data_IF_668228554768
#
_entry.id   IF_668228554768
#
_cell.length_a   1.000
_cell.length_b   1.000
_cell.length_c   1.000
_cell.angle_alpha   90.00
_cell.angle_beta   90.00
_cell.angle_gamma   90.00
#
_symmetry.space_group_name_H-M   'P 1'
#
loop_
_entity.id
_entity.type
_entity.pdbx_description
1 polymer ?
#
# COMPACT_ATOMS: atom_id res chain seq x y z
N UNK A 1 -35.29 24.73 -39.00
CA UNK A 1 -34.46 24.17 -37.28
C UNK A 1 -34.62 23.64 -36.58
N UNK A 2 -35.61 22.80 -36.20
CA UNK A 2 -36.01 21.77 -35.46
C UNK A 2 -35.11 20.48 -35.68
N UNK A 3 -34.39 20.30 -36.38
CA UNK A 3 -34.13 18.80 -36.99
C UNK A 3 -32.27 19.66 -37.11
N UNK A 4 -31.94 20.76 -36.89
CA UNK A 4 -30.92 21.03 -37.31
C UNK A 4 -30.27 21.34 -35.55
N UNK A 5 -31.14 21.87 -34.76
CA UNK A 5 -30.94 21.77 -33.41
C UNK A 5 -30.74 20.28 -32.73
N UNK A 6 -31.37 19.33 -33.47
CA UNK A 6 -31.37 17.90 -32.79
C UNK A 6 -29.91 17.02 -33.45
N UNK A 7 -29.53 17.68 -34.75
CA UNK A 7 -28.30 17.28 -35.45
C UNK A 7 -27.06 17.91 -34.29
N UNK A 8 -27.22 19.09 -33.96
CA UNK A 8 -26.35 19.65 -33.54
C UNK A 8 -26.09 19.03 -31.78
N UNK A 9 -27.69 18.92 -31.03
CA UNK A 9 -27.44 18.16 -30.11
C UNK A 9 -27.06 16.60 -30.25
N UNK A 10 -27.01 16.05 -31.10
CA UNK A 10 -26.50 14.69 -31.31
C UNK A 10 -25.45 14.82 -31.32
N UNK A 11 -24.55 15.97 -32.09
CA UNK A 11 -22.70 16.07 -32.25
C UNK A 11 -22.07 16.47 -30.82
N UNK A 12 -23.14 17.76 -30.47
CA UNK A 12 -22.77 17.73 -28.78
C UNK A 12 -22.54 16.58 -28.12
N UNK A 13 -23.36 15.84 -27.59
CA UNK A 13 -23.16 14.40 -26.91
C UNK A 13 -22.32 13.74 -27.68
N UNK A 14 -21.94 13.07 -28.58
CA UNK A 14 -20.90 12.34 -29.12
C UNK A 14 -19.75 12.96 -29.05
N UNK A 15 -19.27 14.07 -28.74
CA UNK A 15 -18.19 15.10 -28.56
C UNK A 15 -18.08 15.10 -27.05
N UNK A 16 -18.83 14.83 -26.07
CA UNK A 16 -18.42 15.20 -24.58
C UNK A 16 -17.96 13.77 -23.93
N UNK A 17 -17.71 12.77 -24.93
CA UNK A 17 -17.49 11.25 -24.46
C UNK A 17 -16.16 11.52 -25.04
N UNK A 18 -15.16 11.79 -24.60
CA UNK A 18 -13.60 11.72 -25.09
C UNK A 18 -13.31 11.29 -23.16
N UNK A 19 -12.75 10.31 -22.88
CA UNK A 19 -11.88 9.81 -22.07
C UNK A 19 -10.56 10.97 -22.27
N UNK A 20 -10.45 11.69 -21.76
CA UNK A 20 -9.17 12.72 -21.85
C UNK A 20 -8.08 11.65 -21.11
N UNK A 21 -7.01 10.80 -21.15
CA UNK A 21 -6.17 10.31 -20.62
C UNK A 21 -5.26 11.23 -19.64
N UNK A 22 -5.79 11.75 -18.68
CA UNK A 22 -5.16 12.44 -17.56
C UNK A 22 -3.74 11.80 -17.21
N UNK A 23 -2.79 12.42 -17.84
CA UNK A 23 -1.41 11.68 -17.47
C UNK A 23 -1.60 11.79 -15.83
N UNK A 24 -1.12 10.76 -15.06
CA UNK A 24 -0.77 10.61 -13.73
C UNK A 24 0.25 11.49 -13.66
N UNK A 25 -0.02 12.31 -12.38
CA UNK A 25 0.78 13.49 -12.18
C UNK A 25 0.83 13.97 -10.73
N UNK A 26 1.79 12.89 -10.13
CA UNK A 26 1.83 13.10 -8.18
C UNK A 26 2.51 14.34 -7.46
N UNK A 27 2.04 14.63 -6.66
CA UNK A 27 2.53 15.97 -5.77
C UNK A 27 3.88 15.55 -5.22
N UNK A 28 4.76 16.34 -5.10
CA UNK A 28 5.68 15.68 -4.24
C UNK A 28 5.37 15.89 -2.51
N UNK A 29 5.47 14.90 -1.37
CA UNK A 29 5.49 15.17 -0.65
C UNK A 29 6.23 15.70 0.63
N UNK A 30 5.89 16.71 1.28
CA UNK A 30 7.05 17.36 2.29
C UNK A 30 7.30 16.96 3.89
N UNK A 31 8.24 15.83 3.25
CA UNK A 31 8.35 15.09 5.43
C UNK A 31 8.56 16.29 5.85
N UNK A 32 8.49 16.32 7.12
CA UNK A 32 8.90 17.18 7.64
C UNK A 32 9.53 16.09 8.74
N UNK A 33 10.85 16.01 9.16
CA UNK A 33 12.03 15.37 9.60
C UNK A 33 12.37 16.05 11.18
N UNK A 34 11.60 15.33 12.78
CA UNK A 34 11.33 15.70 14.00
C UNK A 34 13.47 16.79 14.40
N UNK A 35 13.03 17.63 15.22
CA UNK A 35 14.36 17.62 15.38
C UNK A 35 15.30 17.49 15.87
N UNK A 36 16.50 17.13 15.79
CA UNK A 36 18.00 15.86 16.24
C UNK A 36 17.92 14.56 15.54
N UNK A 37 16.91 14.27 14.35
CA UNK A 37 16.77 13.74 13.64
C UNK A 37 17.57 13.21 12.20
N UNK A 38 18.60 12.21 12.06
CA UNK A 38 19.77 12.65 10.84
C UNK A 38 18.44 12.48 9.63
N UNK A 39 18.72 13.06 8.46
CA UNK A 39 18.29 12.98 6.64
C UNK A 39 17.94 11.68 6.64
N UNK A 40 16.23 11.42 6.45
CA UNK A 40 16.01 10.32 6.19
C UNK A 40 16.51 9.90 4.65
N UNK A 41 16.71 8.46 4.31
CA UNK A 41 17.15 8.13 2.63
C UNK A 41 15.47 7.95 2.08
N UNK A 42 15.79 8.50 1.21
CA UNK A 42 14.71 8.28 0.23
C UNK A 42 14.75 8.04 -1.17
N UNK A 43 14.56 6.57 -1.81
CA UNK A 43 15.10 5.88 -2.70
C UNK A 43 14.55 6.90 -4.06
N UNK A 44 15.79 7.05 -5.03
CA UNK A 44 15.30 7.96 -5.97
C UNK A 44 14.79 7.30 -6.97
N UNK A 45 13.84 5.90 -7.51
CA UNK A 45 12.54 5.18 -7.64
C UNK A 45 11.94 5.10 -6.68
N UNK A 46 11.51 5.61 -5.78
CA UNK A 46 10.39 5.52 -4.92
C UNK A 46 10.28 7.05 -4.17
N UNK A 47 10.29 8.13 -4.88
CA UNK A 47 10.15 9.35 -4.28
C UNK A 47 8.58 9.41 -3.43
N UNK A 48 8.51 9.48 -2.79
CA UNK A 48 7.20 10.34 -1.25
C UNK A 48 6.40 11.44 -2.62
N UNK A 49 5.11 11.09 -2.66
CA UNK A 49 4.44 12.33 -3.31
C UNK A 49 2.95 11.99 -2.33
N UNK A 50 2.27 12.89 -2.17
CA UNK A 50 0.57 12.95 -1.43
C UNK A 50 0.20 11.84 -1.95
N UNK A 51 -0.21 11.56 -2.81
CA UNK A 51 -0.76 10.40 -3.41
C UNK A 51 -0.37 9.04 -3.09
N UNK A 52 0.92 9.07 -3.21
CA UNK A 52 1.77 7.83 -2.78
C UNK A 52 1.67 7.38 -1.44
N UNK A 53 1.27 8.29 -0.28
CA UNK A 53 1.55 8.09 1.01
C UNK A 53 0.12 7.87 1.02
N UNK A 54 -0.95 8.56 0.82
CA UNK A 54 -2.57 8.40 0.60
C UNK A 54 -2.35 6.87 0.54
N UNK A 55 -2.36 6.40 -0.81
CA UNK A 55 -2.15 5.24 -1.25
C UNK A 55 -1.81 4.00 -0.47
N UNK A 56 -0.68 3.81 0.01
CA UNK A 56 0.52 3.18 0.97
C UNK A 56 -0.50 3.15 2.17
N UNK A 57 -1.10 3.80 2.76
CA UNK A 57 -2.05 4.54 3.93
C UNK A 57 -3.22 3.56 3.58
N UNK A 58 -3.99 3.27 2.45
CA UNK A 58 -5.14 2.54 2.08
C UNK A 58 -4.53 1.15 2.24
N UNK A 59 -3.82 0.95 1.65
CA UNK A 59 -2.90 -0.56 1.14
C UNK A 59 -2.73 -0.89 2.62
N UNK A 60 -1.90 -0.37 3.49
CA UNK A 60 -1.58 -0.81 4.78
C UNK A 60 -3.12 -1.26 5.55
N UNK A 61 -4.10 -0.95 5.32
CA UNK A 61 -5.48 -1.44 5.84
C UNK A 61 -6.40 -1.86 5.02
N UNK A 62 -6.02 -2.37 3.50
CA UNK A 62 -6.43 -3.18 2.55
C UNK A 62 -6.14 -4.73 3.09
N UNK A 63 -7.64 -5.41 3.13
CA UNK A 63 -7.62 -7.20 3.40
C UNK A 63 -7.93 -7.63 2.10
N UNK A 64 -7.88 -7.41 0.57
CA UNK A 64 -7.73 -8.04 -0.05
C UNK A 64 -6.10 -8.48 -0.47
N UNK A 65 -5.47 -7.83 0.13
CA UNK A 65 -3.86 -8.21 -0.05
C UNK A 65 -3.61 -9.75 0.38
N UNK A 66 -4.64 -10.41 1.46
CA UNK A 66 -4.98 -11.82 2.10
C UNK A 66 -5.50 -12.82 0.85
N UNK A 67 -5.02 -13.81 0.72
CA UNK A 67 -5.79 -14.95 0.32
C UNK A 67 -7.27 -15.25 0.36
N UNK A 68 -7.80 -15.07 1.55
CA UNK A 68 -9.30 -15.32 1.95
C UNK A 68 -9.85 -13.37 2.30
N UNK A 69 -9.55 -12.66 1.81
CA UNK A 69 -9.77 -11.45 2.44
C UNK A 69 -9.90 -10.60 3.71
N UNK A 70 -9.30 -12.17 4.59
CA UNK A 70 -9.31 -11.68 6.27
C UNK A 70 -8.51 -10.47 6.75
N UNK A 71 -7.18 -10.31 6.34
CA UNK A 71 -5.93 -10.03 6.91
C UNK A 71 -5.64 -8.83 6.11
N UNK A 72 -5.53 -7.43 6.60
CA UNK A 72 -3.96 -6.44 6.60
C UNK A 72 -3.02 -6.49 6.90
N UNK A 73 -1.73 -5.46 6.77
CA UNK A 73 -0.69 -5.27 7.38
C UNK A 73 -1.61 -4.46 8.75
N UNK A 74 -2.27 -3.77 9.02
CA UNK A 74 -3.06 -3.49 10.36
C UNK A 74 -3.28 -4.96 11.00
N UNK A 75 -3.71 -5.42 10.72
CA UNK A 75 -4.35 -6.78 11.69
C UNK A 75 -3.11 -7.15 12.73
N UNK A 76 -1.62 -7.26 12.21
CA UNK A 76 -0.67 -8.00 12.50
C UNK A 76 0.18 -6.39 13.19
N UNK A 77 0.43 -5.49 12.66
CA UNK A 77 0.65 -4.25 12.55
C UNK A 77 -0.13 -3.31 13.32
N UNK A 78 -0.48 -2.86 14.54
CA UNK A 78 -1.68 -2.49 15.53
C UNK A 78 -1.26 -1.23 15.54
N UNK A 79 -1.45 0.21 15.30
CA UNK A 79 -1.14 1.29 16.05
C UNK A 79 -1.18 1.53 17.43
N UNK A 80 -1.99 1.29 17.57
CA UNK A 80 -2.22 0.88 19.41
C UNK A 80 -1.17 0.40 20.23
N UNK A 81 -0.75 -0.46 19.66
CA UNK A 81 0.73 -1.24 19.75
C UNK A 81 1.83 -0.80 19.10
N UNK A 82 2.13 0.64 19.15
CA UNK A 82 3.32 1.39 18.03
C UNK A 82 3.62 0.52 16.67
N UNK A 83 2.31 -0.14 16.31
CA UNK A 83 2.66 -0.72 14.99
C UNK A 83 2.55 -2.18 14.80
N UNK A 84 2.47 -2.79 15.91
CA UNK A 84 2.88 -3.53 16.53
C UNK A 84 1.83 -5.31 16.81
N UNK A 85 2.22 -6.25 16.72
CA UNK A 85 0.81 -6.65 17.96
C UNK A 85 1.37 -7.33 19.47
N UNK A 86 1.01 -7.83 20.69
CA UNK A 86 1.01 -8.10 21.37
C UNK A 86 1.53 -9.57 21.68
N UNK A 87 1.63 -10.43 20.87
CA UNK A 87 1.46 -11.96 21.03
C UNK A 87 3.06 -12.02 21.04
N UNK A 88 3.20 -13.05 21.63
CA UNK A 88 4.85 -13.92 21.27
C UNK A 88 5.19 -14.23 20.09
N UNK A 89 4.03 -14.66 19.25
CA UNK A 89 4.37 -15.23 18.00
C UNK A 89 2.98 -15.13 17.47
N UNK A 90 2.80 -13.90 15.71
CA UNK A 90 1.78 -13.44 15.60
C UNK A 90 0.79 -14.65 14.94
N UNK A 91 -0.25 -14.64 14.91
CA UNK A 91 -0.94 -14.95 13.93
C UNK A 91 -1.52 -14.84 13.14
N UNK A 92 -0.88 -16.09 12.21
CA UNK A 92 -1.29 -16.07 10.95
C UNK A 92 -2.88 -16.21 10.04
N UNK A 93 -3.11 -15.73 8.52
CA UNK A 93 -4.53 -16.08 8.20
C UNK A 93 -5.50 -17.07 8.63
N UNK A 94 -4.83 -18.53 8.59
CA UNK A 94 -5.09 -19.81 9.00
C UNK A 94 -5.23 -20.21 10.73
N UNK A 95 -4.93 -18.57 11.48
CA UNK A 95 -4.91 -18.85 12.96
C UNK A 95 -4.07 -19.95 13.40
N UNK A 96 -2.80 -20.13 12.62
CA UNK A 96 -1.48 -20.62 13.27
C UNK A 96 -0.56 -19.66 13.67
N UNK A 97 -0.14 -19.97 14.61
CA UNK A 97 1.32 -19.05 14.77
C UNK A 97 2.58 -19.33 13.94
N UNK A 98 2.95 -17.73 13.98
CA UNK A 98 4.14 -17.86 13.26
C UNK A 98 5.20 -17.81 14.39
N UNK A 99 6.85 -17.79 13.88
CA UNK A 99 7.77 -17.70 14.63
C UNK A 99 8.50 -16.72 15.79
N UNK A 100 7.67 -15.79 15.01
CA UNK A 100 8.19 -14.01 15.94
C UNK A 100 6.96 -13.49 15.67
N UNK A 101 7.23 -12.12 16.73
CA UNK A 101 6.25 -11.62 17.11
C UNK A 101 6.35 -10.50 15.16
N UNK A 102 5.82 -9.63 15.15
CA UNK A 102 5.20 -8.33 14.26
C UNK A 102 6.17 -7.25 15.04
N UNK A 103 7.50 -6.87 14.12
CA UNK A 103 8.09 -5.90 14.43
C UNK A 103 7.65 -4.53 14.56
N UNK A 104 7.73 -3.55 15.36
CA UNK A 104 7.33 -2.53 15.59
C UNK A 104 7.80 -1.99 14.29
N UNK A 105 6.79 -1.37 13.73
CA UNK A 105 7.39 -0.33 12.73
C UNK A 105 7.41 1.54 12.72
N UNK A 106 7.56 2.01 13.64
CA UNK A 106 7.70 2.93 14.35
C UNK A 106 8.89 3.00 13.72
N UNK A 107 9.39 4.26 13.15
CA UNK A 107 10.78 4.95 12.53
C UNK A 107 11.54 3.88 11.69
N UNK A 108 10.85 3.22 11.12
CA UNK A 108 11.59 2.29 10.25
C UNK A 108 12.11 3.19 8.75
N UNK A 109 11.97 3.91 8.42
CA UNK A 109 12.68 5.23 7.70
C UNK A 109 14.10 5.90 8.08
N UNK A 110 14.65 5.43 9.32
CA UNK A 110 15.84 5.68 9.43
C UNK A 110 16.82 4.00 9.98
N UNK A 111 16.27 2.89 9.51
CA UNK A 111 16.94 1.46 9.88
C UNK A 111 17.42 1.19 8.11
N UNK A 112 18.64 0.65 8.71
CA UNK A 112 19.42 0.10 6.99
C UNK A 112 18.95 -1.45 6.96
N UNK A 113 18.51 -2.41 7.97
CA UNK A 113 18.43 -3.84 7.52
C UNK A 113 16.92 -3.96 8.31
N UNK A 114 16.24 -4.68 7.75
CA UNK A 114 14.69 -5.39 7.76
C UNK A 114 14.70 -7.05 7.80
N UNK A 115 13.66 -7.13 8.69
CA UNK A 115 13.23 -8.52 9.59
C UNK A 115 13.79 -8.51 10.37
N UNK A 116 13.48 -9.02 11.76
CA UNK A 116 14.28 -10.31 12.92
C UNK A 116 15.77 -10.43 12.83
N UNK A 117 15.70 -10.89 11.86
CA UNK A 117 17.11 -11.17 10.93
C UNK A 117 17.74 -10.60 10.53
N UNK A 118 17.43 -9.57 10.12
CA UNK A 118 18.42 -8.28 9.18
C UNK A 118 18.56 -8.75 7.82
N UNK A 119 17.62 -9.67 7.33
CA UNK A 119 18.19 -10.13 6.20
C UNK A 119 17.70 -9.25 4.70
N UNK A 120 17.33 -8.73 4.84
CA UNK A 120 17.02 -7.50 3.77
C UNK A 120 17.47 -6.02 4.22
N UNK A 121 17.64 -5.61 2.91
CA UNK A 121 18.61 -4.30 2.93
C UNK A 121 17.35 -2.64 2.61
N UNK A 122 16.21 -3.18 2.09
CA UNK A 122 15.18 -2.46 2.03
C UNK A 122 13.96 -2.58 2.15
N UNK A 123 12.98 -1.33 2.25
CA UNK A 123 11.78 -1.78 2.56
C UNK A 123 11.03 -2.29 1.92
N UNK A 124 11.43 -1.95 0.69
CA UNK A 124 10.52 -2.49 -0.76
C UNK A 124 10.87 -3.63 -1.22
N UNK A 125 12.06 -4.51 0.07
CA UNK A 125 11.94 -5.97 -0.40
C UNK A 125 11.40 -6.32 0.25
N UNK A 126 11.39 -5.77 1.80
CA UNK A 126 11.32 -6.85 2.93
C UNK A 126 9.05 -6.61 2.75
N UNK A 127 8.44 -5.49 2.31
CA UNK A 127 7.22 -5.13 2.13
C UNK A 127 6.84 -6.65 1.19
N UNK A 128 7.38 -6.93 0.66
CA UNK A 128 6.72 -7.65 -0.63
C UNK A 128 6.19 -9.34 -0.05
N UNK A 129 7.02 -9.66 0.72
CA UNK A 129 7.10 -11.02 1.68
C UNK A 129 5.77 -11.66 2.03
N UNK A 130 5.73 -10.58 3.27
CA UNK A 130 4.10 -11.09 4.29
C UNK A 130 2.84 -11.57 3.41
N UNK A 131 2.50 -11.11 2.11
CA UNK A 131 1.75 -11.50 1.10
C UNK A 131 1.61 -12.56 1.13
N UNK A 132 3.14 -13.31 0.54
CA UNK A 132 3.09 -14.65 -0.63
C UNK A 132 3.60 -15.62 0.93
N UNK A 133 3.59 -15.32 2.13
CA UNK A 133 3.77 -15.79 3.23
C UNK A 133 2.81 -16.26 3.33
N UNK A 134 2.91 -18.19 3.26
CA UNK A 134 1.62 -19.17 3.82
C UNK A 134 0.83 -18.98 4.87
N UNK A 135 2.11 -18.74 6.11
CA UNK A 135 1.63 -18.25 7.52
C UNK A 135 0.56 -16.83 7.52
N UNK A 136 1.58 -16.13 6.91
CA UNK A 136 1.11 -14.31 7.39
C UNK A 136 -0.22 -14.26 6.42
N UNK A 137 -0.06 -14.33 5.02
CA UNK A 137 -1.52 -13.43 4.21
C UNK A 137 -1.64 -14.76 3.02
N UNK A 138 -0.85 -15.78 2.86
CA UNK A 138 -1.04 -16.63 1.85
C UNK A 138 -1.91 -16.23 0.31
N UNK A 139 -1.08 -15.06 -0.22
CA UNK A 139 -1.73 -15.27 -1.14
C UNK A 139 -0.68 -14.67 -2.56
N UNK A 140 -0.76 -14.65 -3.51
CA UNK A 140 0.06 -14.09 -4.95
C UNK A 140 -0.36 -12.80 -5.12
N UNK A 141 0.76 -12.23 -5.72
CA UNK A 141 0.61 -10.74 -5.82
C UNK A 141 0.14 -10.17 -6.94
N UNK A 142 -0.11 -11.11 -7.75
CA UNK A 142 -0.78 -11.50 -9.46
C UNK A 142 -2.35 -11.34 -8.95
N UNK A 143 -2.91 -12.04 -8.10
CA UNK A 143 -3.98 -12.08 -7.71
C UNK A 143 -4.72 -11.15 -6.70
N UNK A 144 -3.60 -10.95 -5.68
CA UNK A 144 -3.65 -9.40 -5.27
C UNK A 144 -4.49 -8.41 -5.97
N UNK A 145 -2.94 -7.87 -6.85
CA UNK A 145 -3.59 -6.68 -7.51
C UNK A 145 -4.56 -7.10 -8.83
N UNK A 146 -5.22 -7.96 -9.21
CA UNK A 146 -6.67 -8.50 -10.02
C UNK A 146 -7.48 -7.91 -8.92
N UNK A 147 -7.55 -8.37 -7.52
CA UNK A 147 -8.41 -8.10 -6.43
C UNK A 147 -8.66 -6.57 -6.61
N UNK A 148 -7.51 -5.96 -6.48
CA UNK A 148 -7.92 -4.14 -6.32
C UNK A 148 -8.46 -3.40 -7.72
N UNK A 149 -8.25 -4.14 -8.37
CA UNK A 149 -8.57 -3.35 -10.18
C UNK A 149 -9.80 -3.83 -10.49
N UNK A 150 -10.81 -4.35 -9.44
CA UNK A 150 -11.85 -4.96 -9.70
C UNK A 150 -12.92 -3.56 -8.80
N UNK A 151 -12.58 -3.10 -8.01
CA UNK A 151 -13.13 -1.72 -7.64
C UNK A 151 -13.45 -0.27 -8.63
#
# INVERSE_FOLDING_TARGET
MRKLYFFFSVILLITACNKDKAEYKATPYNLEIPSHFPQMIIPVDNQMTVEGVELGRYLFYEKKLSGDNSMSCATCHNLNNSFSDTNRYSVGIDGFFGNRQSMALVNLGWENFFFWDGRESTLENQILKPVINPIEMHEEWKDAVAKLNLD
#
